data_IF_063029858928
#
_entry.id   IF_063029858928
#
_cell.length_a   1.000
_cell.length_b   1.000
_cell.length_c   1.000
_cell.angle_alpha   90.00
_cell.angle_beta   90.00
_cell.angle_gamma   90.00
#
_symmetry.space_group_name_H-M   'P 1'
#
loop_
_entity.id
_entity.type
_entity.pdbx_description
1 polymer ?
#
# COMPACT_ATOMS: atom_id res chain seq x y z
N UNK A 1 18.63 22.70 -17.73
CA UNK A 1 19.21 23.79 -16.38
C UNK A 1 20.05 22.78 -15.40
N UNK A 2 21.10 22.27 -15.05
CA UNK A 2 21.64 22.47 -13.69
C UNK A 2 20.69 23.20 -13.01
N UNK A 3 20.04 22.83 -12.17
CA UNK A 3 19.62 23.51 -10.54
C UNK A 3 20.88 23.15 -9.57
N UNK A 4 21.00 24.65 -9.52
CA UNK A 4 21.89 24.82 -8.19
C UNK A 4 21.47 24.44 -7.02
N UNK A 5 22.05 22.97 -6.19
CA UNK A 5 22.16 22.78 -5.26
C UNK A 5 21.62 23.77 -4.03
N UNK A 6 20.60 23.60 -2.94
CA UNK A 6 20.28 24.49 -2.38
C UNK A 6 21.74 25.11 -1.06
N UNK A 7 21.89 25.86 -0.69
CA UNK A 7 23.09 26.40 0.19
C UNK A 7 22.86 25.31 1.34
N UNK A 8 22.60 24.71 1.55
CA UNK A 8 21.92 24.01 3.01
C UNK A 8 22.86 22.77 2.77
N UNK A 9 22.42 22.15 1.66
CA UNK A 9 22.79 20.50 1.32
C UNK A 9 24.15 21.24 1.01
N UNK A 10 25.00 21.62 0.25
CA UNK A 10 26.22 22.32 0.29
C UNK A 10 26.87 21.99 1.27
N UNK A 11 26.75 22.86 2.34
CA UNK A 11 27.03 22.88 3.81
C UNK A 11 27.31 21.79 3.93
N UNK A 12 25.94 20.64 4.08
CA UNK A 12 26.20 19.42 4.73
C UNK A 12 27.30 18.56 4.15
N UNK A 13 27.36 18.93 2.64
CA UNK A 13 28.07 17.76 1.55
C UNK A 13 29.68 17.41 2.35
N UNK A 14 30.08 19.11 2.43
CA UNK A 14 31.45 19.04 2.93
C UNK A 14 31.79 19.09 4.35
N UNK A 15 30.64 18.16 5.28
CA UNK A 15 30.47 17.57 6.40
C UNK A 15 30.76 15.77 6.81
N UNK A 16 30.95 15.51 4.80
CA UNK A 16 30.85 13.85 4.96
C UNK A 16 31.99 13.28 5.06
N UNK A 17 32.93 12.32 6.07
CA UNK A 17 33.81 11.89 5.54
C UNK A 17 33.70 10.62 4.70
N UNK A 18 34.00 10.30 3.53
CA UNK A 18 34.15 9.84 2.65
C UNK A 18 34.87 8.44 2.76
N UNK A 19 35.51 8.18 3.44
CA UNK A 19 36.85 7.51 4.21
C UNK A 19 35.94 6.57 5.09
N UNK A 20 35.19 7.01 5.84
CA UNK A 20 34.40 5.74 7.04
C UNK A 20 33.41 5.42 6.73
N UNK A 21 33.01 4.74 5.15
CA UNK A 21 31.95 3.95 4.42
C UNK A 21 31.82 2.67 5.67
N UNK A 22 30.85 2.38 5.86
CA UNK A 22 30.56 1.00 6.39
C UNK A 22 30.52 0.12 4.93
N UNK A 23 31.09 -0.95 5.25
CA UNK A 23 31.02 -2.28 4.19
C UNK A 23 30.10 -2.89 4.15
N UNK A 24 29.03 -2.38 4.40
CA UNK A 24 27.38 -2.93 4.08
C UNK A 24 27.27 -2.82 3.44
N UNK A 25 26.10 -3.80 2.00
CA UNK A 25 25.70 -3.46 0.61
C UNK A 25 25.93 -2.10 0.58
N UNK A 26 26.44 -1.35 -0.62
CA UNK A 26 26.50 -0.04 -1.55
C UNK A 26 25.26 -0.05 -2.00
N UNK A 27 24.35 1.67 -1.87
CA UNK A 27 23.08 1.71 -2.04
C UNK A 27 24.05 2.21 -3.36
N UNK A 28 22.71 2.21 -4.83
CA UNK A 28 23.30 2.57 -6.05
C UNK A 28 23.20 4.16 -6.10
N UNK A 29 22.94 4.76 -4.64
CA UNK A 29 22.98 6.55 -4.76
C UNK A 29 24.54 6.82 -4.24
N UNK A 30 25.24 6.10 -3.68
CA UNK A 30 26.60 6.16 -3.55
C UNK A 30 27.69 5.78 -4.36
N UNK A 31 27.09 5.40 -5.52
CA UNK A 31 27.87 4.68 -6.72
C UNK A 31 27.59 5.79 -7.83
N UNK A 32 26.23 5.95 -8.11
CA UNK A 32 26.05 7.23 -9.02
C UNK A 32 26.16 8.86 -8.54
N UNK A 33 26.42 8.98 -6.86
CA UNK A 33 26.41 10.32 -6.19
C UNK A 33 25.33 10.68 -6.49
N UNK A 34 23.86 10.43 -6.86
CA UNK A 34 22.77 11.06 -6.91
C UNK A 34 21.66 10.15 -5.91
N UNK A 35 20.62 10.95 -5.75
CA UNK A 35 19.22 10.28 -5.17
C UNK A 35 18.75 9.77 -5.95
N UNK A 36 18.03 8.81 -6.19
CA UNK A 36 17.04 8.76 -7.92
C UNK A 36 15.71 9.43 -7.08
N UNK A 37 15.13 9.71 -5.86
CA UNK A 37 14.22 9.89 -5.13
C UNK A 37 14.20 12.23 -4.91
N UNK A 38 15.43 12.04 -6.17
CA UNK A 38 15.45 13.75 -6.70
C UNK A 38 14.55 15.10 -6.30
N UNK A 39 13.57 14.93 -6.98
CA UNK A 39 12.13 15.52 -7.06
C UNK A 39 12.02 15.48 -5.36
N UNK A 40 11.48 14.77 -4.45
CA UNK A 40 11.54 14.34 -3.15
C UNK A 40 11.84 15.36 -1.81
N UNK A 41 13.62 15.00 -2.47
CA UNK A 41 14.64 15.91 -1.86
C UNK A 41 14.30 17.42 -1.38
N UNK A 42 13.72 18.03 -2.59
CA UNK A 42 13.46 19.63 -1.82
C UNK A 42 11.96 20.03 -1.40
N UNK A 43 11.42 18.98 -1.28
CA UNK A 43 9.64 19.02 -0.68
C UNK A 43 9.78 18.74 0.67
N UNK A 44 11.13 17.53 1.08
CA UNK A 44 10.93 17.02 2.47
C UNK A 44 12.42 17.77 3.07
N UNK A 45 12.19 18.66 2.94
CA UNK A 45 13.70 19.07 4.03
C UNK A 45 13.65 18.48 5.55
N UNK A 46 15.17 18.15 5.97
CA UNK A 46 15.28 17.55 7.32
C UNK A 46 14.59 18.28 8.30
N UNK A 47 13.61 17.78 9.11
CA UNK A 47 13.71 18.77 10.13
C UNK A 47 14.81 19.10 11.16
N UNK A 48 14.60 19.95 12.41
CA UNK A 48 15.94 20.42 12.88
C UNK A 48 16.23 19.59 14.00
N UNK A 49 15.16 18.49 14.49
CA UNK A 49 15.06 17.04 15.45
C UNK A 49 16.18 16.19 14.54
N UNK A 50 16.83 15.45 14.65
CA UNK A 50 17.52 14.27 13.68
C UNK A 50 16.42 13.18 13.96
N UNK A 51 15.90 12.61 12.94
CA UNK A 51 14.80 11.39 13.01
C UNK A 51 15.83 10.25 12.34
N UNK A 52 14.97 8.83 13.03
CA UNK A 52 15.74 8.15 12.15
C UNK A 52 15.62 7.71 10.79
N UNK A 53 14.50 9.01 10.35
CA UNK A 53 14.21 8.61 8.78
C UNK A 53 15.22 9.43 7.61
N UNK A 54 15.82 10.00 8.66
CA UNK A 54 16.96 11.12 7.74
C UNK A 54 18.25 10.72 7.21
N UNK A 55 18.12 11.15 5.99
CA UNK A 55 18.90 10.65 4.89
C UNK A 55 20.45 11.32 5.13
N UNK A 56 21.66 10.74 5.01
CA UNK A 56 22.74 11.32 5.58
C UNK A 56 23.52 11.36 4.35
N UNK A 57 23.09 11.27 3.42
CA UNK A 57 23.28 12.08 1.54
C UNK A 57 23.35 13.02 1.35
N UNK A 58 22.00 13.38 1.15
CA UNK A 58 21.20 14.19 0.86
C UNK A 58 20.22 15.30 1.48
N UNK A 59 20.63 15.17 2.88
CA UNK A 59 20.17 16.22 3.59
C UNK A 59 18.53 16.20 3.72
N UNK A 60 17.57 14.70 3.36
CA UNK A 60 15.85 15.12 3.73
C UNK A 60 15.37 13.58 4.96
N UNK A 61 14.28 13.96 4.80
CA UNK A 61 13.58 12.63 5.50
C UNK A 61 13.71 11.57 3.95
N UNK A 62 14.31 10.49 4.33
CA UNK A 62 14.76 9.35 3.33
C UNK A 62 12.89 8.65 2.96
N UNK A 63 12.75 8.62 1.55
CA UNK A 63 11.33 8.45 1.28
C UNK A 63 12.03 6.68 1.23
N UNK A 64 12.83 6.09 1.57
CA UNK A 64 13.26 4.71 1.50
C UNK A 64 12.62 4.20 3.08
N UNK A 65 12.38 4.80 4.30
CA UNK A 65 11.42 4.01 5.11
C UNK A 65 10.08 4.26 5.07
N UNK A 66 9.95 5.21 3.70
CA UNK A 66 7.96 5.13 3.82
C UNK A 66 7.95 4.20 2.69
N UNK A 67 9.01 3.76 2.00
CA UNK A 67 8.84 2.81 0.16
C UNK A 67 9.47 1.54 0.78
N UNK A 68 10.22 1.33 2.18
CA UNK A 68 10.77 0.31 2.40
C UNK A 68 11.49 -0.58 1.28
N UNK A 69 12.52 0.30 0.52
CA UNK A 69 13.44 0.08 -0.39
C UNK A 69 14.54 -0.38 0.45
N UNK A 70 15.32 -0.89 -0.13
CA UNK A 70 16.31 -2.16 0.07
C UNK A 70 17.59 -1.65 1.26
N UNK A 71 17.46 0.10 1.44
CA UNK A 71 18.83 0.97 1.21
C UNK A 71 18.27 1.87 2.22
N UNK A 72 18.88 1.27 3.19
CA UNK A 72 18.39 2.50 4.36
C UNK A 72 19.68 3.27 5.23
N UNK A 73 20.12 4.25 5.76
CA UNK A 73 20.97 5.21 6.11
C UNK A 73 21.05 5.18 7.02
N UNK A 74 21.62 4.62 8.63
CA UNK A 74 21.81 4.91 9.79
C UNK A 74 23.07 5.78 10.63
N UNK A 75 22.93 6.36 11.76
CA UNK A 75 24.04 7.24 11.71
C UNK A 75 25.29 6.58 12.26
N UNK A 76 24.77 5.41 13.20
CA UNK A 76 25.36 4.42 13.66
C UNK A 76 25.63 2.86 13.22
N UNK A 77 26.14 2.27 13.20
CA UNK A 77 26.20 0.44 12.72
C UNK A 77 24.74 0.42 13.83
N UNK A 78 23.59 0.75 13.24
CA UNK A 78 22.30 -0.01 14.06
C UNK A 78 22.38 -1.52 14.33
N UNK A 79 22.25 -2.22 15.13
CA UNK A 79 21.98 -3.76 15.64
C UNK A 79 21.92 -4.54 14.18
N UNK A 80 22.75 -4.23 13.31
CA UNK A 80 22.20 -4.92 11.73
C UNK A 80 22.44 -6.59 12.40
N UNK A 81 21.66 -6.90 13.66
CA UNK A 81 21.87 -8.31 13.53
C UNK A 81 20.65 -8.60 13.87
N UNK A 82 20.30 -9.83 13.07
CA UNK A 82 19.16 -10.93 13.26
C UNK A 82 18.24 -10.50 14.00
N UNK A 83 19.22 -10.75 15.37
CA UNK A 83 18.77 -10.94 16.27
C UNK A 83 18.30 -9.86 17.22
N UNK A 84 16.73 -10.41 17.11
CA UNK A 84 16.16 -9.04 17.86
C UNK A 84 16.19 -8.96 19.40
N UNK A 85 16.91 -8.20 20.40
CA UNK A 85 17.19 -8.05 21.35
C UNK A 85 16.17 -8.03 22.22
N UNK A 86 15.76 -8.88 23.80
CA UNK A 86 15.36 -9.04 24.89
C UNK A 86 14.13 -7.50 25.19
N UNK A 87 15.28 -6.04 25.12
CA UNK A 87 14.23 -5.35 25.63
C UNK A 87 13.68 -4.91 24.37
N UNK A 88 13.78 -5.14 22.70
CA UNK A 88 12.72 -4.76 21.99
C UNK A 88 11.86 -5.62 21.93
N UNK A 89 11.88 -6.75 21.91
CA UNK A 89 10.38 -8.11 22.27
C UNK A 89 9.79 -7.55 23.40
N UNK A 90 9.94 -7.29 24.23
CA UNK A 90 9.57 -6.87 25.61
C UNK A 90 8.54 -5.47 24.64
N UNK A 91 9.00 -4.39 24.32
CA UNK A 91 8.31 -3.19 24.08
C UNK A 91 7.27 -3.34 22.95
N UNK A 92 7.58 -4.31 21.84
CA UNK A 92 6.68 -4.81 20.69
C UNK A 92 5.56 -6.19 21.49
N UNK A 93 5.98 -6.82 22.39
CA UNK A 93 5.09 -7.32 23.03
C UNK A 93 4.04 -6.25 23.93
N UNK A 94 4.63 -5.28 24.78
CA UNK A 94 3.35 -5.16 25.25
C UNK A 94 2.89 -4.17 24.34
N UNK A 95 3.44 -3.56 23.23
CA UNK A 95 2.58 -2.67 22.18
C UNK A 95 1.72 -3.67 21.51
N UNK A 96 1.82 -4.31 21.48
CA UNK A 96 0.71 -5.41 20.54
C UNK A 96 0.30 -6.32 20.91
N UNK A 97 -0.14 -6.00 22.59
CA UNK A 97 -0.86 -6.82 23.41
C UNK A 97 -0.97 -8.79 23.27
N UNK A 98 0.01 -8.62 23.29
CA UNK A 98 -0.05 -10.71 22.23
C UNK A 98 -0.63 -11.29 21.15
N UNK A 99 -0.94 -9.73 20.46
CA UNK A 99 -1.60 -10.56 19.19
C UNK A 99 -1.20 -10.04 17.77
N UNK A 100 -1.09 -11.23 17.20
CA UNK A 100 -0.61 -11.04 15.77
C UNK A 100 -1.19 -10.29 14.92
N UNK A 101 -0.20 -9.64 14.25
CA UNK A 101 -0.56 -8.45 13.66
C UNK A 101 -0.82 -8.89 12.11
N UNK A 102 -0.72 -9.86 11.47
CA UNK A 102 -0.96 -10.51 10.51
C UNK A 102 -2.47 -11.22 10.43
N UNK A 103 -2.75 -11.70 11.42
CA UNK A 103 -3.91 -12.65 11.52
C UNK A 103 -4.84 -11.65 12.47
N UNK A 104 -4.27 -11.05 13.86
CA UNK A 104 -5.33 -10.32 14.56
C UNK A 104 -6.02 -11.29 15.64
N UNK A 105 -5.50 -12.53 15.70
CA UNK A 105 -5.51 -13.61 16.60
C UNK A 105 -4.43 -13.40 17.73
N UNK A 106 -5.26 -13.71 19.23
CA UNK A 106 -4.66 -13.74 20.20
C UNK A 106 -2.96 -14.93 20.22
N UNK A 107 -2.08 -14.56 20.29
CA UNK A 107 -0.53 -15.67 19.94
C UNK A 107 -0.62 -16.49 21.45
N UNK A 108 -0.24 -17.57 21.46
CA UNK A 108 -0.02 -18.46 22.67
C UNK A 108 2.08 -18.00 22.93
N UNK A 109 2.14 -18.22 23.87
CA UNK A 109 3.33 -17.74 24.34
C UNK A 109 4.31 -18.67 23.92
N UNK A 110 4.31 -19.63 23.32
CA UNK A 110 4.70 -20.44 22.57
C UNK A 110 5.18 -20.35 21.44
N UNK A 111 3.96 -19.51 20.86
CA UNK A 111 4.18 -19.78 19.28
C UNK A 111 4.10 -18.23 19.06
N UNK A 112 4.85 -16.93 19.95
CA UNK A 112 5.17 -16.00 19.62
C UNK A 112 6.70 -15.68 19.37
N UNK A 113 6.57 -15.23 17.42
CA UNK A 113 7.29 -14.80 16.64
C UNK A 113 7.44 -13.28 16.50
N UNK A 114 8.87 -12.53 16.93
CA UNK A 114 9.08 -11.55 16.66
C UNK A 114 9.83 -11.66 14.89
N UNK A 115 9.21 -10.53 14.41
CA UNK A 115 9.98 -10.70 13.17
C UNK A 115 10.15 -8.80 12.64
N UNK A 116 11.11 -8.52 11.36
CA UNK A 116 10.68 -7.29 10.63
C UNK A 116 10.27 -7.32 10.05
N UNK A 117 9.01 -6.37 9.87
CA UNK A 117 8.06 -5.71 8.80
C UNK A 117 8.75 -5.55 7.72
N UNK A 118 10.25 -4.64 7.66
CA UNK A 118 10.65 -5.03 6.55
C UNK A 118 12.30 -6.17 6.65
N UNK A 119 11.88 -7.14 5.96
CA UNK A 119 12.91 -8.10 6.69
C UNK A 119 14.17 -7.71 6.24
N UNK A 120 14.91 -8.21 7.43
CA UNK A 120 16.23 -7.95 7.41
C UNK A 120 16.98 -8.16 6.53
N UNK A 121 17.06 -9.21 5.68
CA UNK A 121 17.85 -9.90 4.55
C UNK A 121 17.76 -8.46 3.53
N UNK A 122 16.77 -7.70 3.49
CA UNK A 122 16.32 -6.33 2.85
C UNK A 122 16.75 -4.94 3.32
N UNK A 123 17.70 -5.31 4.56
CA UNK A 123 18.23 -3.96 5.31
C UNK A 123 17.33 -3.10 6.10
N UNK A 124 16.06 -4.12 6.65
CA UNK A 124 15.23 -3.64 7.76
C UNK A 124 16.21 -3.62 8.52
N UNK A 125 15.90 -2.57 9.83
CA UNK A 125 16.35 -2.40 10.92
C UNK A 125 16.50 -2.96 11.94
N UNK A 126 16.55 -3.21 12.99
CA UNK A 126 16.38 -4.21 14.39
C UNK A 126 15.82 -3.28 15.49
N UNK A 127 15.08 -2.54 14.73
CA UNK A 127 14.54 -1.02 15.53
C UNK A 127 12.95 -1.55 16.40
N UNK A 128 12.34 -1.46 17.38
CA UNK A 128 11.22 -1.36 17.79
C UNK A 128 9.83 -1.10 16.64
N UNK A 129 10.25 0.18 16.07
CA UNK A 129 9.31 0.45 14.89
C UNK A 129 9.40 -0.14 13.56
N UNK A 130 10.21 -0.95 13.49
CA UNK A 130 10.38 -1.92 12.58
C UNK A 130 10.09 -3.88 13.10
N UNK A 131 10.47 -3.71 14.17
CA UNK A 131 9.98 -5.44 14.42
C UNK A 131 8.60 -5.37 14.83
N UNK A 132 7.48 -6.42 14.49
CA UNK A 132 6.07 -6.79 14.74
C UNK A 132 6.03 -8.10 15.38
N UNK A 133 4.70 -8.31 16.00
CA UNK A 133 5.11 -9.98 16.39
C UNK A 133 3.72 -10.74 15.65
N UNK A 134 3.97 -12.15 15.57
CA UNK A 134 3.49 -12.56 14.49
C UNK A 134 3.56 -14.25 15.14
N UNK A 135 2.07 -15.11 14.90
CA UNK A 135 1.89 -15.98 14.92
C UNK A 135 2.84 -16.65 14.27
N UNK A 136 3.14 -18.34 14.53
CA UNK A 136 4.36 -19.18 13.74
C UNK A 136 3.70 -19.77 12.26
N UNK A 137 2.45 -19.63 11.82
CA UNK A 137 1.61 -19.40 11.01
C UNK A 137 2.07 -18.52 9.55
N UNK A 138 2.13 -17.25 10.43
CA UNK A 138 1.93 -15.61 9.56
C UNK A 138 3.72 -15.56 9.36
N UNK A 139 4.39 -15.94 10.59
CA UNK A 139 5.74 -15.76 10.42
C UNK A 139 6.15 -16.77 9.37
N UNK A 140 6.00 -17.78 9.21
CA UNK A 140 6.34 -19.02 7.86
C UNK A 140 5.77 -18.35 6.53
N UNK A 141 4.71 -17.79 6.77
CA UNK A 141 3.70 -17.35 5.32
C UNK A 141 4.44 -16.12 5.25
N UNK A 142 5.32 -15.26 5.92
CA UNK A 142 5.70 -13.68 5.86
C UNK A 142 6.94 -14.40 4.72
N UNK A 143 7.63 -14.84 5.65
CA UNK A 143 9.64 -15.46 5.00
C UNK A 143 10.30 -13.57 4.83
N UNK A 144 10.95 -13.88 4.04
CA UNK A 144 11.77 -12.53 3.54
C UNK A 144 10.95 -11.63 2.82
N UNK A 145 10.11 -12.09 2.61
CA UNK A 145 8.74 -11.21 1.91
C UNK A 145 8.66 -9.94 2.08
N UNK A 146 8.04 -8.78 1.49
CA UNK A 146 8.42 -7.58 2.05
C UNK A 146 6.44 -7.74 2.07
N UNK A 147 5.55 -7.27 2.93
CA UNK A 147 4.29 -7.27 2.89
C UNK A 147 4.08 -6.24 1.90
N UNK A 148 3.08 -6.53 1.08
CA UNK A 148 2.37 -5.69 0.12
C UNK A 148 1.22 -4.51 0.79
N UNK A 149 1.03 -4.65 1.82
CA UNK A 149 0.51 -3.45 2.31
C UNK A 149 1.18 -2.63 3.22
N UNK A 150 2.79 -2.88 3.41
CA UNK A 150 3.61 -1.96 3.72
C UNK A 150 4.35 -1.03 2.31
N UNK A 151 3.94 -1.59 1.32
CA UNK A 151 4.42 -0.70 -0.22
C UNK A 151 3.64 -0.39 -1.08
N UNK A 152 3.92 1.04 -0.75
CA UNK A 152 3.33 2.19 -1.71
C UNK A 152 3.52 2.34 -3.37
N UNK A 153 2.52 1.34 -3.96
CA UNK A 153 2.55 1.41 -5.26
C UNK A 153 2.26 2.68 -5.91
N UNK A 154 2.01 3.70 -5.47
CA UNK A 154 2.05 5.25 -6.04
C UNK A 154 1.62 6.67 -4.79
N UNK A 155 2.88 7.50 -5.09
CA UNK A 155 3.25 8.42 -3.79
C UNK A 155 1.90 8.69 -3.93
N UNK A 156 0.35 8.60 -4.83
CA UNK A 156 -0.68 9.50 -4.30
C UNK A 156 -1.56 8.68 -3.14
N UNK A 157 -1.19 7.56 -3.16
CA UNK A 157 -1.40 6.44 -1.84
C UNK A 157 -0.90 7.38 -0.38
N UNK A 158 -0.24 8.16 -0.41
CA UNK A 158 0.59 8.90 1.00
C UNK A 158 0.10 10.13 1.37
N UNK A 159 -0.55 10.92 -0.46
CA UNK A 159 -0.91 12.15 0.17
C UNK A 159 -2.40 12.41 0.78
N UNK A 160 -3.22 11.25 0.37
CA UNK A 160 -4.60 11.44 0.31
C UNK A 160 -5.08 10.91 1.74
N UNK A 161 -6.14 11.26 1.99
CA UNK A 161 -6.96 11.52 3.21
C UNK A 161 -7.63 9.52 2.70
N UNK A 162 -7.62 8.54 3.65
CA UNK A 162 -8.45 7.69 3.27
C UNK A 162 -9.74 8.09 3.31
N UNK A 163 -10.44 7.41 2.50
CA UNK A 163 -11.74 8.00 1.56
C UNK A 163 -12.86 6.81 2.61
N UNK A 164 -14.26 7.13 2.51
CA UNK A 164 -15.13 6.55 4.08
C UNK A 164 -15.86 5.74 2.33
N UNK A 165 -17.10 4.71 2.82
CA UNK A 165 -17.44 3.85 2.06
C UNK A 165 -18.51 4.69 1.19
N UNK A 166 -18.61 5.92 0.81
CA UNK A 166 -19.08 6.44 -0.61
C UNK A 166 -18.35 6.21 -1.28
N UNK A 167 -16.89 5.83 -1.72
CA UNK A 167 -16.37 5.99 -2.37
C UNK A 167 -16.72 4.21 -3.25
N UNK A 168 -17.02 3.48 -2.53
CA UNK A 168 -17.54 1.81 -2.88
C UNK A 168 -18.80 2.68 -3.75
N UNK A 169 -19.64 2.94 -2.84
CA UNK A 169 -21.40 3.56 -3.38
C UNK A 169 -20.99 4.00 -4.99
N UNK A 170 -19.65 5.02 -5.07
CA UNK A 170 -19.90 5.53 -6.35
C UNK A 170 -19.53 5.00 -7.38
N UNK A 171 -17.96 3.95 -6.72
CA UNK A 171 -17.28 2.89 -7.90
C UNK A 171 -18.80 1.69 -8.70
N UNK A 172 -19.39 0.92 -7.76
CA UNK A 172 -20.23 0.35 -8.22
C UNK A 172 -21.13 1.13 -8.83
N UNK A 173 -21.68 2.22 -8.42
CA UNK A 173 -22.90 3.28 -9.43
C UNK A 173 -21.89 3.04 -10.90
N UNK A 174 -20.29 3.62 -10.77
CA UNK A 174 -20.13 3.41 -12.23
C UNK A 174 -19.68 2.13 -12.80
N UNK A 175 -20.13 0.99 -12.13
CA UNK A 175 -19.83 -0.53 -12.86
C UNK A 175 -21.05 -0.74 -13.39
N UNK A 176 -22.15 -0.36 -12.95
CA UNK A 176 -23.49 -0.21 -13.27
C UNK A 176 -23.64 0.67 -14.17
N UNK A 177 -23.59 1.77 -14.31
CA UNK A 177 -23.62 2.38 -16.23
C UNK A 177 -22.30 1.90 -16.78
N UNK A 178 -21.12 1.45 -16.65
CA UNK A 178 -20.44 0.93 -17.25
C UNK A 178 -21.23 -0.69 -18.18
N UNK A 179 -21.76 -1.06 -17.16
CA UNK A 179 -22.67 -2.80 -18.19
C UNK A 179 -23.69 -1.96 -18.43
N UNK A 180 -24.60 -0.88 -17.81
CA UNK A 180 -25.57 -0.57 -19.27
C UNK A 180 -25.18 -0.28 -20.12
N UNK A 181 -23.81 0.84 -20.45
CA UNK A 181 -23.68 1.71 -21.61
C UNK A 181 -23.09 0.41 -22.48
N UNK A 182 -21.89 -0.11 -22.02
CA UNK A 182 -22.05 -1.51 -22.58
C UNK A 182 -23.04 -2.53 -23.04
N UNK A 183 -23.90 -2.67 -22.74
CA UNK A 183 -24.79 -3.56 -23.38
C UNK A 183 -25.76 -3.02 -24.65
N UNK A 184 -25.82 -1.43 -24.70
CA UNK A 184 -26.40 -0.43 -25.94
C UNK A 184 -25.37 -0.17 -26.78
N UNK A 185 -24.06 0.16 -26.53
CA UNK A 185 -23.17 0.22 -27.70
C UNK A 185 -22.01 -0.60 -27.98
N UNK A 186 -21.94 -1.65 -27.19
CA UNK A 186 -21.01 -2.80 -27.34
C UNK A 186 -19.35 -2.25 -27.28
N UNK A 187 -19.59 -0.98 -26.50
CA UNK A 187 -18.08 -0.47 -26.35
C UNK A 187 -17.96 0.17 -24.67
N UNK A 188 -16.89 0.21 -24.30
CA UNK A 188 -16.57 0.95 -22.94
C UNK A 188 -17.45 2.49 -23.40
N UNK A 189 -17.44 3.25 -21.88
CA UNK A 189 -17.98 4.50 -21.97
C UNK A 189 -16.33 5.40 -22.42
N UNK A 190 -16.33 6.86 -23.10
CA UNK A 190 -15.29 7.17 -22.89
C UNK A 190 -15.70 8.15 -21.59
N UNK A 191 -14.76 9.23 -21.31
CA UNK A 191 -15.25 10.32 -20.13
C UNK A 191 -15.74 11.51 -20.81
N UNK A 192 -16.52 11.88 -22.73
CA UNK A 192 -17.37 12.71 -23.37
C UNK A 192 -18.67 11.80 -22.61
N UNK A 193 -18.58 10.60 -22.80
CA UNK A 193 -20.22 9.84 -22.53
C UNK A 193 -20.11 10.08 -21.46
N UNK A 194 -19.26 9.99 -20.40
CA UNK A 194 -19.53 10.37 -18.74
C UNK A 194 -20.00 11.55 -18.74
N UNK A 195 -19.52 12.72 -19.39
CA UNK A 195 -19.78 14.09 -19.43
C UNK A 195 -21.38 14.06 -19.45
N UNK A 196 -21.63 14.03 -20.47
CA UNK A 196 -23.17 13.57 -21.29
C UNK A 196 -23.93 12.99 -20.27
N UNK A 197 -23.59 11.74 -19.30
CA UNK A 197 -24.48 11.54 -18.92
C UNK A 197 -25.01 12.08 -17.62
N UNK A 198 -23.66 12.49 -17.05
CA UNK A 198 -23.88 12.91 -15.34
C UNK A 198 -23.58 14.67 -15.39
N UNK A 199 -22.58 14.77 -16.51
CA UNK A 199 -22.16 16.71 -15.83
C UNK A 199 -22.42 17.32 -17.48
N UNK A 200 -24.03 17.22 -17.93
CA UNK A 200 -24.52 17.84 -19.06
C UNK A 200 -23.39 18.56 -20.12
N UNK A 201 -22.52 17.43 -20.36
CA UNK A 201 -21.46 17.28 -21.37
C UNK A 201 -20.19 18.20 -21.00
N UNK A 202 -20.06 18.80 -19.74
CA UNK A 202 -18.74 19.22 -19.29
C UNK A 202 -17.76 18.21 -18.65
N UNK A 203 -16.85 18.13 -19.41
CA UNK A 203 -15.63 17.22 -19.63
C UNK A 203 -14.61 18.09 -18.46
N UNK A 204 -14.32 17.39 -17.15
CA UNK A 204 -13.30 17.38 -16.14
C UNK A 204 -12.02 16.39 -16.37
N UNK A 205 -11.46 16.71 -14.94
CA UNK A 205 -10.73 15.51 -14.64
C UNK A 205 -10.90 14.04 -13.98
N UNK A 206 -12.38 14.51 -13.49
CA UNK A 206 -13.35 13.17 -12.73
C UNK A 206 -14.01 12.76 -14.13
N UNK A 207 -14.38 13.36 -14.96
CA UNK A 207 -15.11 12.18 -15.86
C UNK A 207 -13.86 11.42 -16.67
N UNK A 208 -12.50 11.86 -16.76
CA UNK A 208 -11.40 11.39 -17.35
C UNK A 208 -10.92 10.30 -16.54
N UNK A 209 -10.83 10.24 -15.08
CA UNK A 209 -10.88 9.83 -13.42
C UNK A 209 -11.97 8.00 -13.93
N UNK A 210 -13.25 8.81 -14.05
CA UNK A 210 -13.98 7.84 -14.00
C UNK A 210 -14.00 6.57 -15.31
N UNK A 211 -13.71 7.02 -16.14
CA UNK A 211 -13.72 6.80 -17.79
C UNK A 211 -12.77 5.19 -17.60
N UNK A 212 -11.24 6.65 -16.59
CA UNK A 212 -10.10 5.31 -16.68
C UNK A 212 -10.77 3.98 -15.45
N UNK A 213 -11.14 4.11 -14.31
CA UNK A 213 -12.12 3.28 -13.61
C UNK A 213 -12.85 2.19 -14.29
N UNK A 214 -13.45 2.63 -15.70
CA UNK A 214 -13.90 1.30 -16.12
C UNK A 214 -13.09 0.55 -17.09
N UNK A 215 -12.21 1.10 -17.86
CA UNK A 215 -10.88 0.30 -17.96
C UNK A 215 -10.26 -0.27 -16.95
N UNK A 216 -9.90 0.21 -16.38
CA UNK A 216 -9.22 -0.69 -14.76
C UNK A 216 -9.91 -1.90 -14.51
N UNK A 217 -11.27 -1.74 -14.25
CA UNK A 217 -12.05 -3.45 -14.26
C UNK A 217 -12.26 -3.81 -15.18
N UNK A 218 -12.38 -3.32 -16.54
CA UNK A 218 -12.19 -4.26 -17.61
C UNK A 218 -11.17 -5.29 -17.46
N UNK A 219 -10.00 -4.77 -17.30
CA UNK A 219 -8.30 -4.96 -17.38
C UNK A 219 -8.68 -6.36 -16.14
N UNK A 220 -9.17 -5.85 -15.32
CA UNK A 220 -9.39 -7.06 -14.40
C UNK A 220 -10.19 -8.35 -14.25
N UNK A 221 -11.88 -7.89 -14.99
CA UNK A 221 -12.81 -8.88 -14.71
C UNK A 221 -13.06 -9.48 -16.59
N UNK A 222 -12.49 -8.05 -17.50
CA UNK A 222 -13.14 -8.59 -18.47
C UNK A 222 -12.25 -9.81 -19.22
N UNK A 223 -10.95 -10.24 -18.48
CA UNK A 223 -10.23 -11.03 -19.60
C UNK A 223 -10.13 -12.05 -18.30
N UNK A 224 -8.63 -12.86 -18.82
CA UNK A 224 -8.27 -14.14 -17.66
C UNK A 224 -8.56 -13.99 -16.69
N UNK A 225 -8.76 -14.29 -15.47
CA UNK A 225 -8.57 -14.09 -13.80
C UNK A 225 -7.03 -14.17 -13.68
N UNK A 226 -6.78 -13.00 -13.03
CA UNK A 226 -5.13 -12.40 -12.27
C UNK A 226 -4.35 -14.02 -11.43
N UNK A 227 -3.55 -13.78 -12.00
CA UNK A 227 -2.93 -14.92 -11.43
C UNK A 227 -2.37 -14.47 -9.29
N UNK A 228 -2.77 -13.60 -8.94
CA UNK A 228 -2.80 -12.79 -7.75
C UNK A 228 -4.35 -13.23 -6.62
N UNK A 229 -5.28 -13.56 -7.56
CA UNK A 229 -6.41 -13.78 -6.66
C UNK A 229 -6.92 -15.05 -6.82
N UNK A 230 -7.38 -15.75 -5.89
CA UNK A 230 -7.81 -17.05 -5.62
C UNK A 230 -9.50 -16.99 -6.82
N UNK A 231 -9.47 -18.25 -7.01
CA UNK A 231 -10.49 -18.77 -8.30
C UNK A 231 -12.07 -18.18 -7.30
N UNK A 232 -12.19 -18.57 -6.43
CA UNK A 232 -13.09 -18.79 -5.86
C UNK A 232 -13.44 -17.29 -5.17
N UNK A 233 -12.38 -16.04 -4.90
CA UNK A 233 -12.51 -15.14 -4.88
C UNK A 233 -13.19 -14.32 -6.04
N UNK A 234 -12.03 -14.28 -6.97
CA UNK A 234 -12.27 -13.79 -8.39
C UNK A 234 -14.26 -14.06 -8.43
N UNK A 235 -14.28 -15.09 -8.46
CA UNK A 235 -16.26 -15.52 -8.66
C UNK A 235 -16.82 -14.44 -8.31
N UNK A 236 -16.72 -14.53 -6.77
CA UNK A 236 -17.48 -13.48 -5.85
C UNK A 236 -17.30 -12.08 -6.32
N UNK A 237 -15.90 -11.37 -6.51
CA UNK A 237 -16.18 -10.28 -7.17
C UNK A 237 -16.83 -10.44 -8.07
N UNK A 238 -16.83 -11.15 -9.53
CA UNK A 238 -17.34 -10.93 -10.70
C UNK A 238 -19.03 -10.81 -10.75
N UNK A 239 -19.09 -11.86 -9.47
CA UNK A 239 -20.66 -11.66 -8.99
C UNK A 239 -21.42 -10.65 -8.13
N UNK A 240 -20.46 -9.55 -7.73
CA UNK A 240 -20.51 -8.68 -7.03
C UNK A 240 -20.69 -7.47 -7.54
N UNK A 241 -19.69 -7.07 -8.39
CA UNK A 241 -19.78 -5.96 -9.28
C UNK A 241 -20.47 -5.72 -10.81
N UNK A 242 -21.06 -7.59 -10.52
CA UNK A 242 -21.85 -7.45 -12.42
C UNK A 242 -21.63 -8.06 -13.16
N UNK A 243 -19.87 -8.31 -13.57
CA UNK A 243 -19.56 -8.62 -14.34
C UNK A 243 -19.63 -10.64 -14.92
N UNK A 244 -20.83 -11.02 -13.90
CA UNK A 244 -21.15 -12.27 -14.30
C UNK A 244 -22.60 -12.31 -15.50
N UNK A 245 -23.42 -11.29 -15.08
CA UNK A 245 -24.64 -11.16 -15.61
C UNK A 245 -24.87 -9.42 -15.69
N UNK A 246 -23.95 -8.90 -15.27
CA UNK A 246 -24.52 -7.11 -15.67
C UNK A 246 -25.54 -6.69 -14.14
N UNK A 247 -25.77 -7.62 -13.27
CA UNK A 247 -26.62 -7.32 -11.99
C UNK A 247 -25.06 -7.34 -11.08
N UNK A 248 -25.48 -5.63 -10.25
CA UNK A 248 -24.58 -6.02 -8.90
C UNK A 248 -25.58 -6.26 -8.05
N UNK A 249 -24.86 -6.83 -7.55
CA UNK A 249 -25.30 -7.36 -5.71
C UNK A 249 -24.80 -6.63 -4.52
N UNK A 250 -25.62 -6.65 -3.03
CA UNK A 250 -25.07 -6.74 -1.96
C UNK A 250 -23.76 -7.57 -1.77
N UNK A 251 -22.93 -7.45 -1.00
CA UNK A 251 -21.65 -8.43 -0.53
C UNK A 251 -22.57 -9.66 0.39
N UNK A 252 -22.95 -9.29 1.06
CA UNK A 252 -23.77 -10.79 1.98
C UNK A 252 -24.30 -11.04 0.73
N UNK A 253 -24.98 -11.33 -0.45
CA UNK A 253 -25.61 -11.69 -1.56
C UNK A 253 -24.86 -12.91 -2.10
N UNK A 254 -23.97 -11.92 -2.43
CA UNK A 254 -22.38 -12.50 -3.11
C UNK A 254 -21.69 -13.48 -2.70
N UNK A 255 -21.43 -13.28 -1.27
CA UNK A 255 -21.09 -14.21 -0.50
C UNK A 255 -22.19 -15.32 -0.08
N UNK A 256 -23.49 -15.26 0.13
CA UNK A 256 -24.29 -16.45 0.20
C UNK A 256 -24.41 -17.21 -1.60
N UNK A 257 -24.24 -16.75 -2.17
CA UNK A 257 -24.29 -17.42 -3.83
C UNK A 257 -23.02 -17.96 -3.91
N UNK A 258 -21.92 -17.57 -3.57
CA UNK A 258 -20.59 -18.08 -4.07
C UNK A 258 -20.15 -18.99 -2.75
N UNK A 259 -20.76 -19.46 -1.52
CA UNK A 259 -20.23 -20.03 -0.25
C UNK A 259 -19.15 -19.40 0.28
N UNK A 260 -18.33 -18.06 -0.18
CA UNK A 260 -17.44 -17.23 0.21
C UNK A 260 -17.60 -16.89 1.50
N UNK A 261 -16.78 -16.34 2.50
CA UNK A 261 -16.86 -16.02 3.76
C UNK A 261 -16.96 -14.63 3.62
N UNK A 262 -17.50 -14.12 4.55
CA UNK A 262 -18.24 -12.97 4.16
C UNK A 262 -16.98 -11.74 4.44
N UNK A 263 -16.43 -12.23 5.33
CA UNK A 263 -15.04 -11.15 6.01
C UNK A 263 -13.98 -11.27 5.15
N UNK A 264 -13.93 -12.26 4.39
CA UNK A 264 -12.64 -12.83 3.00
C UNK A 264 -13.31 -12.04 2.02
N UNK A 265 -14.55 -12.02 1.73
CA UNK A 265 -14.97 -11.55 0.83
C UNK A 265 -14.71 -9.72 0.63
N UNK A 266 -15.17 -9.10 1.81
CA UNK A 266 -15.05 -7.56 2.40
C UNK A 266 -13.55 -7.28 1.95
N UNK A 267 -12.07 -8.19 2.50
CA UNK A 267 -11.00 -7.93 2.54
C UNK A 267 -10.43 -7.75 0.67
N UNK A 268 -11.27 -8.72 0.58
CA UNK A 268 -10.66 -8.99 -1.34
C UNK A 268 -11.46 -7.61 -1.82
N UNK A 269 -12.36 -7.32 -1.82
CA UNK A 269 -13.16 -5.66 -2.33
C UNK A 269 -12.95 -4.57 -1.56
N UNK A 270 -11.95 -4.51 -0.67
CA UNK A 270 -11.13 -3.56 0.02
C UNK A 270 -9.79 -3.34 -0.84
N UNK A 271 -9.26 -4.74 -1.26
CA UNK A 271 -7.69 -4.97 -1.68
C UNK A 271 -8.15 -4.63 -3.24
N UNK A 272 -9.36 -4.56 -3.55
CA UNK A 272 -9.66 -4.50 -5.12
C UNK A 272 -9.82 -2.52 -5.70
N UNK A 273 -10.45 -2.17 -3.74
CA UNK A 273 -10.54 -0.68 -4.22
C UNK A 273 -9.29 0.20 -4.44
N UNK A 274 -8.47 -0.78 -3.18
CA UNK A 274 -7.01 -0.01 -3.33
C UNK A 274 -5.83 -0.20 -4.44
N UNK A 275 -6.15 -1.46 -5.34
CA UNK A 275 -6.03 -1.52 -6.48
C UNK A 275 -6.37 -0.20 -7.54
N UNK A 276 -7.68 0.00 -7.43
CA UNK A 276 -8.40 0.98 -7.88
C UNK A 276 -7.75 2.26 -8.08
N UNK A 277 -6.72 2.14 -6.98
CA UNK A 277 -6.14 3.81 -6.54
C UNK A 277 -6.57 4.20 -5.35
N UNK A 278 -8.04 4.35 -4.45
CA UNK A 278 -8.68 4.74 -3.77
C UNK A 278 -7.92 3.72 -2.41
N UNK A 279 -7.41 4.41 -1.51
CA UNK A 279 -7.42 4.34 0.02
C UNK A 279 -8.08 4.36 1.08
N UNK A 280 -8.63 3.18 1.76
CA UNK A 280 -10.35 2.67 2.44
C UNK A 280 -9.74 3.08 4.06
N UNK A 281 -10.86 3.93 4.96
CA UNK A 281 -10.94 4.34 6.20
C UNK A 281 -11.36 2.68 6.92
N UNK A 282 -10.54 1.92 7.18
CA UNK A 282 -10.43 0.44 7.08
C UNK A 282 -10.81 0.60 8.87
N UNK A 283 -12.05 1.03 9.41
CA UNK A 283 -12.54 0.98 10.97
C UNK A 283 -14.05 -0.27 10.81
N UNK A 284 -13.88 -0.87 12.08
CA UNK A 284 -15.07 -1.48 12.74
C UNK A 284 -16.22 -0.92 12.21
N UNK A 285 -16.15 0.26 11.73
CA UNK A 285 -17.54 0.86 11.72
C UNK A 285 -17.95 0.78 10.40
N UNK A 286 -17.04 1.37 9.84
CA UNK A 286 -16.76 1.26 7.96
C UNK A 286 -17.01 0.07 7.42
N UNK A 287 -16.32 -0.77 8.07
CA UNK A 287 -16.58 -2.70 7.73
C UNK A 287 -18.03 -2.64 7.82
N UNK A 288 -18.90 -2.51 8.72
CA UNK A 288 -20.33 -2.76 9.06
C UNK A 288 -20.71 -1.75 7.95
N UNK A 289 -20.66 -1.11 7.56
CA UNK A 289 -21.09 -0.09 6.41
C UNK A 289 -21.00 -1.01 5.34
N UNK A 290 -19.77 -0.93 4.93
CA UNK A 290 -19.60 -1.85 3.79
C UNK A 290 -20.15 -3.50 3.70
N UNK A 291 -20.43 -3.94 4.56
CA UNK A 291 -20.88 -5.14 4.99
C UNK A 291 -22.71 -5.43 3.97
N UNK A 292 -23.16 -3.94 4.59
CA UNK A 292 -24.63 -3.63 4.37
C UNK A 292 -24.73 -3.51 3.20
N UNK A 293 -24.04 -2.77 2.16
CA UNK A 293 -24.08 -2.33 0.88
C UNK A 293 -23.95 -3.86 -0.07
#
# INVERSE_FOLDING_TARGET
>A
MKKMLKPSIKKWAAKIDWHRRVKAVCKPCWELKYCPYGLLIEEFPLPEAETHRACRIFGHECPVFLVAEPLTETKELGNISRHIPRPIQFRVLKRENQVCRSCGKPVADDDIHFDHIIPWSKGGSTEESNIQLLCGTCNRKKSDKLEEKYLIARLGEHLNEPVDISILEFLLFLAGFRHYFFQNNKRLPSADDIANEFNSGKKGDFEKEAAQVTIDLESIFGGKKPKDISENIYKALMLRWGYKDYKIRKLSKASKETGMPLDQLLESEIELVEKLGWRVKDTPSERKKWIKN
#
